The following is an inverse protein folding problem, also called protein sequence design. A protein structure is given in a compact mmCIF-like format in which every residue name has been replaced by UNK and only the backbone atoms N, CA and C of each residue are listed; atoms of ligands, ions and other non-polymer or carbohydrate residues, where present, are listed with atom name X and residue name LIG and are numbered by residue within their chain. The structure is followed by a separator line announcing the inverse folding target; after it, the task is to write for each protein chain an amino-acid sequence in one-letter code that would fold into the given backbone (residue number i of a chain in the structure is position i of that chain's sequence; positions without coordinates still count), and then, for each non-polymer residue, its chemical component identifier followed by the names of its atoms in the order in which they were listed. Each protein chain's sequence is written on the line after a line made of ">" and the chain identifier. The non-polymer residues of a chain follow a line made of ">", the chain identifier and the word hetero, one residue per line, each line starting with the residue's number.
data_IF_992407744833
#
_entry.id   IF_992407744833
#
_cell.length_a   1.000
_cell.length_b   1.000
_cell.length_c   1.000
_cell.angle_alpha   90.00
_cell.angle_beta   90.00
_cell.angle_gamma   90.00
#
_symmetry.space_group_name_H-M   'P 1'
#
loop_
_entity.id
_entity.type
_entity.pdbx_description
1 polymer ?
#
# COMPACT_ATOMS: atom_id res chain seq x y z
N UNK A 1 -6.83 1.79 -0.75
CA UNK A 1 -5.89 0.96 0.01
C UNK A 1 -4.86 1.01 -0.40
N UNK A 2 -3.50 0.56 0.32
CA UNK A 2 -1.99 0.04 -0.23
C UNK A 2 -1.84 -0.28 1.04
N UNK A 3 -0.50 -0.55 1.26
CA UNK A 3 0.34 -1.17 2.51
C UNK A 3 1.18 -0.26 3.02
N UNK A 4 1.87 -0.48 4.63
CA UNK A 4 2.50 0.48 5.30
C UNK A 4 3.83 0.65 4.40
N UNK A 5 4.26 -0.03 4.03
CA UNK A 5 5.41 0.04 3.10
C UNK A 5 5.32 0.83 2.10
N UNK A 6 4.67 0.66 1.07
CA UNK A 6 3.91 1.83 0.32
C UNK A 6 3.74 3.00 0.63
N UNK A 7 2.95 3.49 1.50
CA UNK A 7 2.63 4.47 2.53
C UNK A 7 4.12 5.10 2.90
N UNK A 8 5.32 4.13 3.80
CA UNK A 8 6.20 5.20 4.03
C UNK A 8 7.69 5.81 2.93
N UNK A 9 7.18 5.09 1.60
CA UNK A 9 8.39 5.59 0.49
C UNK A 9 7.55 6.52 0.00
N UNK A 10 6.28 6.88 -0.15
CA UNK A 10 5.41 7.77 -0.46
C UNK A 10 5.27 9.15 0.10
N UNK A 11 5.48 9.23 1.67
CA UNK A 11 5.93 10.16 2.69
C UNK A 11 7.05 10.85 2.24
N UNK A 12 8.31 9.98 1.70
CA UNK A 12 9.39 10.86 1.37
C UNK A 12 8.92 12.05 0.20
N UNK A 13 8.09 12.04 -0.19
CA UNK A 13 7.16 13.53 -1.14
C UNK A 13 7.13 14.72 0.10
N UNK A 14 8.05 15.59 -0.11
CA UNK A 14 7.48 16.77 0.45
C UNK A 14 6.81 17.32 0.31
N UNK A 15 6.22 17.44 -0.92
CA UNK A 15 5.33 18.36 -1.70
C UNK A 15 3.84 18.10 -1.84
N UNK A 16 4.10 16.69 -0.68
CA UNK A 16 2.57 16.11 -0.65
C UNK A 16 1.89 16.15 0.60
N UNK A 17 0.38 16.44 0.83
CA UNK A 17 0.09 16.34 2.10
C UNK A 17 -0.64 14.73 2.53
N UNK A 18 -0.22 14.10 3.51
CA UNK A 18 -1.02 13.23 4.06
C UNK A 18 -2.22 13.12 4.71
N UNK A 19 -2.66 11.79 4.95
CA UNK A 19 -3.87 11.73 5.90
C UNK A 19 -3.86 9.95 6.15
N UNK A 20 -3.64 9.45 7.12
CA UNK A 20 -3.73 8.38 7.23
C UNK A 20 -3.84 7.85 8.56
N UNK A 21 -4.84 6.46 8.78
CA UNK A 21 -5.15 6.07 9.54
C UNK A 21 -3.97 5.15 10.35
N UNK A 22 -4.06 5.78 11.60
CA UNK A 22 -2.98 5.29 12.78
C UNK A 22 -3.17 4.07 13.38
N UNK A 23 -2.11 3.44 12.92
CA UNK A 23 -1.95 1.81 13.80
C UNK A 23 -2.23 1.93 15.13
N UNK A 24 -1.55 2.84 16.07
CA UNK A 24 -1.97 3.63 17.58
C UNK A 24 -3.59 3.00 17.62
N UNK A 25 -4.14 3.48 16.59
CA UNK A 25 -6.12 3.65 17.29
C UNK A 25 -6.38 3.06 16.85
N UNK A 26 -6.35 1.94 15.93
CA UNK A 26 -7.34 0.81 15.53
C UNK A 26 -6.80 -0.74 16.06
N UNK A 27 -7.50 -0.81 16.74
CA UNK A 27 -7.64 -2.19 17.21
C UNK A 27 -8.25 -3.54 17.02
N UNK A 28 -7.47 -4.31 16.27
CA UNK A 28 -7.93 -5.19 14.83
C UNK A 28 -8.96 -6.32 15.94
N UNK A 29 -8.74 -6.00 17.37
CA UNK A 29 -9.76 -7.08 18.00
C UNK A 29 -11.10 -6.64 18.29
N UNK A 30 -11.14 -5.47 17.51
CA UNK A 30 -12.61 -5.11 17.78
C UNK A 30 -13.75 -5.14 16.44
N UNK A 31 -14.98 -5.69 16.61
CA UNK A 31 -16.28 -6.24 15.56
C UNK A 31 -15.56 -5.13 14.04
N UNK A 32 -15.57 -4.06 14.13
CA UNK A 32 -15.35 -3.15 13.10
C UNK A 32 -14.13 -3.55 12.19
N UNK A 33 -13.03 -4.93 12.64
CA UNK A 33 -12.02 -5.31 11.58
C UNK A 33 -12.07 -6.76 11.88
N UNK A 34 -13.64 -7.48 12.29
CA UNK A 34 -13.48 -8.89 12.37
C UNK A 34 -12.60 -9.58 13.12
N UNK A 35 -11.53 -8.67 13.84
CA UNK A 35 -10.74 -9.39 14.36
C UNK A 35 -9.74 -10.36 13.89
N UNK A 36 -9.64 -9.33 12.73
CA UNK A 36 -8.18 -9.87 11.69
C UNK A 36 -7.41 -8.76 11.26
N UNK A 37 -6.13 -9.04 10.73
CA UNK A 37 -5.76 -8.07 10.63
C UNK A 37 -5.27 -8.21 8.99
N UNK A 38 -5.65 -6.97 8.40
CA UNK A 38 -5.94 -7.36 6.89
C UNK A 38 -4.35 -6.58 6.59
N UNK A 39 -3.97 -7.58 5.43
CA UNK A 39 -2.81 -7.66 5.13
C UNK A 39 -2.79 -7.53 3.59
N UNK A 40 -1.76 -6.73 2.72
CA UNK A 40 -1.94 -6.71 0.74
C UNK A 40 -1.28 -7.97 0.60
N UNK A 41 -1.94 -7.91 -0.31
CA UNK A 41 -1.46 -9.70 -0.82
C UNK A 41 -0.36 -9.09 -1.63
N UNK A 42 1.07 -9.75 -1.59
CA UNK A 42 1.67 -9.27 -2.17
C UNK A 42 2.04 -10.37 -3.77
N UNK A 43 0.95 -10.43 -4.45
CA UNK A 43 0.19 -10.79 -5.82
C UNK A 43 1.51 -10.95 -6.95
N UNK A 44 2.80 -10.58 -6.40
CA UNK A 44 3.96 -10.50 -7.63
C UNK A 44 5.20 -11.44 -6.58
N UNK A 45 4.79 -12.07 -5.55
CA UNK A 45 5.38 -13.50 -4.90
C UNK A 45 5.17 -14.72 -5.57
N UNK A 46 5.58 -14.85 -7.04
CA UNK A 46 5.11 -16.17 -8.29
C UNK A 46 5.45 -17.38 -7.38
N UNK A 47 6.60 -17.22 -7.11
CA UNK A 47 7.39 -18.16 -6.15
C UNK A 47 6.09 -18.95 -5.03
N UNK A 48 5.45 -20.21 -5.18
CA UNK A 48 4.45 -20.68 -4.29
C UNK A 48 5.30 -21.34 -3.12
N UNK A 49 6.82 -21.16 -3.03
CA UNK A 49 7.06 -21.96 -1.11
C UNK A 49 7.29 -20.37 -0.47
N UNK A 50 7.83 -19.65 -1.45
CA UNK A 50 8.22 -18.42 -0.92
C UNK A 50 7.26 -17.85 -0.06
N UNK A 51 5.95 -17.70 -1.13
CA UNK A 51 4.41 -17.31 -0.67
C UNK A 51 3.96 -17.62 0.50
N UNK A 52 3.87 -19.21 0.34
CA UNK A 52 3.28 -19.94 1.94
C UNK A 52 4.42 -19.98 3.13
N UNK A 53 5.73 -19.63 2.49
CA UNK A 53 6.06 -19.30 3.91
C UNK A 53 6.08 -17.50 4.32
N UNK A 54 5.57 -16.83 3.38
CA UNK A 54 5.34 -15.22 3.60
C UNK A 54 3.76 -14.89 4.98
N UNK A 55 2.82 -16.15 4.42
CA UNK A 55 1.63 -16.11 4.25
C UNK A 55 1.79 -16.97 5.94
N UNK A 56 2.19 -18.00 6.16
CA UNK A 56 2.83 -18.35 7.70
C UNK A 56 3.43 -17.63 8.63
N UNK A 57 4.21 -16.83 8.27
CA UNK A 57 4.96 -15.74 9.12
C UNK A 57 3.79 -14.66 9.25
N UNK A 58 2.69 -14.00 8.64
CA UNK A 58 1.82 -13.53 8.94
C UNK A 58 0.56 -14.00 9.50
N UNK A 59 0.43 -15.44 9.77
CA UNK A 59 -0.67 -15.56 10.56
C UNK A 59 0.22 -15.81 11.88
N UNK A 60 1.24 -16.34 12.06
CA UNK A 60 1.93 -16.25 13.50
C UNK A 60 2.07 -15.12 13.70
N UNK A 61 2.18 -13.76 13.55
CA UNK A 61 2.12 -12.92 13.73
C UNK A 61 0.81 -12.18 13.86
N UNK A 62 0.37 -12.25 13.20
CA UNK A 62 -1.44 -12.25 14.32
C UNK A 62 -2.03 -13.10 15.51
N UNK A 63 -1.54 -14.06 15.58
CA UNK A 63 -1.67 -14.99 16.57
C UNK A 63 -1.44 -14.16 17.78
N UNK A 64 0.57 -13.86 17.66
CA UNK A 64 0.90 -13.11 18.70
C UNK A 64 0.19 -11.90 18.70
N UNK A 65 -0.02 -11.24 17.89
CA UNK A 65 -1.15 -10.16 17.95
C UNK A 65 -2.05 -9.91 18.93
N UNK A 66 -2.45 -10.69 18.95
CA UNK A 66 -4.30 -11.28 19.50
C UNK A 66 -3.99 -11.72 20.87
N UNK A 67 -2.70 -12.67 21.09
CA UNK A 67 -2.07 -12.90 22.20
C UNK A 67 -1.63 -11.82 23.48
N UNK A 68 -0.81 -10.64 22.78
CA UNK A 68 -0.77 -9.44 23.46
C UNK A 68 -2.27 -8.85 23.61
N UNK A 69 -2.92 -8.84 23.23
CA UNK A 69 -4.36 -8.39 23.53
C UNK A 69 -5.15 -8.72 24.24
N UNK A 70 -4.36 -9.99 24.30
CA UNK A 70 -5.29 -10.90 25.65
C UNK A 70 -4.65 -10.56 27.14
N UNK A 71 -3.58 -10.63 26.81
CA UNK A 71 -2.67 -10.03 28.29
C UNK A 71 -2.64 -8.83 28.61
N UNK A 72 -3.53 -7.94 28.39
CA UNK A 72 -4.04 -6.70 28.61
C UNK A 72 -2.66 -5.56 27.78
N UNK A 73 -1.91 -5.59 26.50
CA UNK A 73 -1.26 -4.73 25.79
C UNK A 73 -1.78 -3.71 25.70
N UNK A 74 -1.03 -2.78 25.82
CA UNK A 74 -1.69 -1.45 24.43
C UNK A 74 -1.96 -1.60 23.02
N UNK A 75 -2.41 -1.28 22.09
CA UNK A 75 -2.61 -0.83 20.50
C UNK A 75 -1.34 -0.10 20.27
N UNK A 76 -0.63 0.37 21.24
CA UNK A 76 0.74 0.79 21.27
C UNK A 76 1.94 -0.30 21.09
N UNK A 77 1.63 -1.31 22.03
CA UNK A 77 2.86 -2.22 22.20
C UNK A 77 2.58 -3.41 21.21
N UNK A 78 0.89 -3.85 20.32
CA UNK A 78 1.10 -4.30 19.75
C UNK A 78 1.17 -4.04 18.47
N UNK A 79 1.05 -2.97 17.83
CA UNK A 79 1.96 -2.36 16.37
C UNK A 79 3.46 -2.71 16.56
N UNK A 80 3.86 -2.88 17.50
CA UNK A 80 5.00 -3.26 17.02
C UNK A 80 5.85 -4.17 16.01
N UNK A 81 4.72 -5.42 16.41
CA UNK A 81 4.96 -6.43 15.71
C UNK A 81 4.19 -6.55 14.05
N UNK A 82 3.54 -5.19 13.76
CA UNK A 82 2.41 -5.17 12.29
C UNK A 82 3.73 -5.80 11.23
N UNK A 83 3.40 -6.02 10.15
CA UNK A 83 4.59 -6.29 9.09
C UNK A 83 4.35 -4.81 8.34
N UNK A 84 5.32 -4.33 7.42
CA UNK A 84 5.18 -3.88 6.50
C UNK A 84 4.10 -3.70 5.11
N UNK A 85 3.62 -5.08 5.37
CA UNK A 85 2.58 -5.45 4.35
C UNK A 85 0.71 -5.49 4.96
N UNK A 86 0.89 -4.99 6.41
CA UNK A 86 -0.36 -4.89 6.99
C UNK A 86 -1.31 -3.76 6.08
N UNK A 87 -2.39 -3.30 5.45
CA UNK A 87 -3.49 -2.88 4.95
C UNK A 87 -3.49 -1.69 5.85
N UNK A 88 -3.19 0.13 5.01
CA UNK A 88 -3.39 1.33 5.18
C UNK A 88 -4.07 1.36 4.71
N UNK A 89 -5.21 2.57 4.74
CA UNK A 89 -5.96 3.44 4.02
C UNK A 89 -5.60 5.16 3.95
N UNK A 90 -4.99 5.71 3.20
CA UNK A 90 -4.86 6.51 3.51
C UNK A 90 -5.19 8.02 2.04
N UNK A 91 -5.10 9.22 2.85
CA UNK A 91 -5.71 9.99 1.50
C UNK A 91 -4.04 10.83 1.44
N UNK A 92 -3.90 11.14 -0.31
CA UNK A 92 -2.69 12.14 -0.82
C UNK A 92 -3.03 13.00 -1.57
N UNK A 93 -2.72 14.07 -1.32
CA UNK A 93 -2.99 15.31 -1.81
C UNK A 93 -1.37 15.89 -2.18
N UNK A 94 -1.43 16.47 -3.69
CA UNK A 94 -0.49 16.77 -4.07
C UNK A 94 -0.77 17.81 -5.57
N UNK A 95 0.06 18.91 -5.64
CA UNK A 95 -0.36 19.73 -7.01
C UNK A 95 0.27 18.85 -8.26
N UNK A 96 -0.42 18.98 -9.63
CA UNK A 96 0.17 18.33 -10.82
C UNK A 96 1.46 17.85 -11.08
N UNK A 97 2.56 19.25 -10.77
CA UNK A 97 3.69 19.26 -10.99
C UNK A 97 4.44 18.39 -9.65
N UNK A 98 4.00 18.00 -8.69
CA UNK A 98 4.51 17.05 -7.26
C UNK A 98 4.21 15.11 -8.23
N UNK A 99 2.40 15.30 -8.53
CA UNK A 99 2.67 14.37 -9.23
C UNK A 99 3.17 13.65 -10.23
N UNK A 100 3.62 14.46 -11.44
CA UNK A 100 4.32 14.01 -12.28
C UNK A 100 5.61 13.33 -11.46
N UNK A 101 6.26 14.56 -10.84
CA UNK A 101 7.62 14.01 -10.13
C UNK A 101 7.55 12.51 -9.41
N UNK A 102 6.21 12.28 -8.75
CA UNK A 102 6.00 11.32 -8.06
C UNK A 102 5.56 9.97 -9.13
N UNK A 103 4.98 10.17 -10.37
CA UNK A 103 5.19 9.29 -10.91
C UNK A 103 6.39 8.63 -11.89
N UNK A 104 7.23 10.31 -12.21
CA UNK A 104 8.26 9.58 -12.86
C UNK A 104 9.27 8.55 -12.38
N UNK A 105 9.55 9.12 -10.59
CA UNK A 105 10.21 8.42 -9.66
C UNK A 105 9.96 6.99 -9.27
N UNK A 106 8.48 7.01 -9.21
CA UNK A 106 8.06 5.75 -8.59
C UNK A 106 7.18 3.97 -9.24
N UNK A 107 7.10 4.62 -11.03
CA UNK A 107 6.78 3.70 -11.96
C UNK A 107 8.11 2.90 -12.44
N UNK A 108 9.01 3.28 -12.04
CA UNK A 108 10.37 2.69 -12.62
C UNK A 108 10.73 1.30 -12.52
N UNK A 109 11.42 0.48 -12.78
CA UNK A 109 11.98 -0.97 -12.53
C UNK A 109 12.62 -1.13 -11.48
N UNK A 110 13.42 0.14 -10.78
CA UNK A 110 13.83 -0.06 -9.52
C UNK A 110 13.20 -0.05 -8.22
N UNK A 111 12.01 0.27 -8.34
CA UNK A 111 10.74 0.56 -7.49
C UNK A 111 10.08 -0.52 -6.68
N UNK A 112 10.06 -1.14 -5.72
CA UNK A 112 9.26 -1.70 -4.84
C UNK A 112 8.37 -2.39 -5.88
N UNK A 113 8.32 -3.56 -6.17
CA UNK A 113 6.55 -4.21 -6.58
C UNK A 113 5.20 -3.39 -6.38
N UNK A 114 5.21 -3.66 -5.14
CA UNK A 114 3.92 -2.78 -4.16
C UNK A 114 3.59 -1.80 -4.22
N UNK A 115 4.89 -0.79 -4.57
CA UNK A 115 4.67 0.82 -5.17
C UNK A 115 4.41 0.61 -6.51
N UNK A 116 4.80 0.28 -7.46
CA UNK A 116 4.43 -0.09 -9.13
C UNK A 116 2.62 -0.90 -9.13
N UNK A 117 2.44 -1.63 -8.47
CA UNK A 117 1.19 -2.47 -8.64
C UNK A 117 0.29 -1.08 -8.19
N UNK A 118 0.78 -0.14 -7.71
CA UNK A 118 -0.59 0.90 -7.44
C UNK A 118 -0.29 2.17 -8.88
N UNK A 119 0.78 2.82 -8.31
CA UNK A 119 1.00 3.80 -9.14
C UNK A 119 1.42 3.88 -11.04
N UNK A 120 1.29 2.34 -11.39
CA UNK A 120 1.88 2.15 -12.82
C UNK A 120 0.23 2.16 -13.49
N UNK A 121 -0.44 1.95 -13.11
CA UNK A 121 -2.33 2.05 -13.13
C UNK A 121 -2.81 3.33 -12.80
N UNK A 122 -2.13 3.73 -11.68
CA UNK A 122 -2.41 5.24 -12.21
C UNK A 122 -1.88 6.40 -12.73
N UNK A 123 -0.95 6.51 -13.10
CA UNK A 123 -0.07 6.69 -14.10
C UNK A 123 -0.72 6.79 -15.48
N UNK A 124 -0.88 5.80 -16.07
CA UNK A 124 -1.77 4.96 -17.09
C UNK A 124 -2.89 5.81 -17.39
N UNK A 125 -3.74 5.80 -16.46
CA UNK A 125 -5.05 6.78 -16.07
C UNK A 125 -4.94 7.95 -16.21
N UNK A 126 -3.75 8.88 -15.80
CA UNK A 126 -3.25 10.18 -16.31
C UNK A 126 -2.74 10.56 -17.19
N UNK A 127 -2.28 9.53 -17.93
CA UNK A 127 -1.73 9.41 -19.40
C UNK A 127 -3.06 9.23 -20.15
N UNK A 128 -3.95 8.67 -19.99
CA UNK A 128 -5.37 9.03 -20.43
C UNK A 128 -6.16 10.23 -20.68
N UNK A 129 -6.21 10.70 -19.34
CA UNK A 129 -6.81 12.05 -19.18
C UNK A 129 -6.50 13.16 -19.27
N UNK A 130 -4.85 13.23 -19.09
CA UNK A 130 -4.23 14.26 -19.28
C UNK A 130 -2.72 13.98 -20.08
N UNK A 131 -3.10 13.69 -21.12
CA UNK A 131 -1.65 12.77 -22.64
C UNK A 131 -0.51 14.19 -21.95
N UNK A 132 -0.98 15.71 -22.19
CA UNK A 132 -0.30 16.73 -22.43
C UNK A 132 0.66 17.04 -21.36
N UNK A 133 0.32 16.37 -20.03
CA UNK A 133 1.08 16.59 -18.70
C UNK A 133 1.60 15.46 -18.41
N UNK A 134 1.46 14.00 -18.82
CA UNK A 134 1.82 12.78 -18.77
C UNK A 134 1.91 11.93 -19.16
N UNK A 135 2.02 12.17 -20.32
CA UNK A 135 1.95 11.69 -21.72
C UNK A 135 4.07 10.81 -22.21
N UNK A 136 4.88 11.78 -21.66
CA UNK A 136 5.65 11.85 -21.68
C UNK A 136 6.61 11.04 -20.66
N UNK A 137 6.13 10.35 -19.54
CA UNK A 137 6.62 9.60 -18.67
C UNK A 137 6.83 8.34 -19.08
N UNK A 138 7.84 8.29 -18.87
CA UNK A 138 8.44 6.49 -18.94
C UNK A 138 8.61 5.53 -17.94
N UNK A 139 7.82 4.95 -17.68
CA UNK A 139 7.37 3.73 -16.68
C UNK A 139 8.05 2.06 -16.59
N UNK A 140 8.17 1.17 -16.38
CA UNK A 140 8.66 -0.37 -16.25
C UNK A 140 7.53 -0.31 -17.17
N UNK A 141 7.54 -1.61 -18.39
CA UNK A 141 6.94 -1.63 -19.16
C UNK A 141 6.58 -2.93 -19.00
N UNK A 142 7.79 -3.40 -18.56
CA UNK A 142 8.37 -5.36 -17.75
C UNK A 142 6.62 -5.65 -16.66
N UNK A 143 6.61 -4.45 -15.75
CA UNK A 143 5.91 -5.17 -14.78
C UNK A 143 4.32 -5.88 -14.92
N UNK A 144 4.27 -7.32 -14.89
CA UNK A 144 3.02 -7.55 -15.12
C UNK A 144 1.87 -7.12 -15.33
N UNK A 145 0.99 -6.50 -16.12
CA UNK A 145 -0.28 -5.71 -15.57
C UNK A 145 -1.09 -6.59 -14.79
N UNK A 146 -0.66 -8.30 -14.84
CA UNK A 146 -2.12 -9.04 -14.11
C UNK A 146 -2.08 -8.73 -12.29
N UNK A 147 -0.43 -7.75 -12.12
CA UNK A 147 -0.55 -7.71 -10.53
C UNK A 147 -1.26 -5.94 -10.37
N UNK A 148 -1.44 -5.49 -11.24
CA UNK A 148 -2.16 -3.58 -11.54
C UNK A 148 -3.19 -3.69 -10.29
N UNK A 149 -3.24 -2.68 -9.00
CA UNK A 149 -3.86 -2.76 -8.21
C UNK A 149 -5.49 -2.09 -9.14
N UNK A 150 -6.52 -2.62 -8.94
CA UNK A 150 -8.12 -2.02 -9.18
C UNK A 150 -7.89 -0.93 -8.86
N UNK A 151 -8.09 0.47 -9.92
CA UNK A 151 -8.52 1.65 -9.90
C UNK A 151 -10.49 1.49 -9.45
N UNK A 152 -10.78 2.79 -8.64
CA UNK A 152 -12.37 2.82 -8.71
C UNK A 152 -11.81 4.57 -8.47
N UNK A 153 -12.67 4.89 -9.81
CA UNK A 153 -13.26 6.03 -9.72
C UNK A 153 -14.67 6.10 -9.49
N UNK A 154 -14.38 7.49 -8.02
CA UNK A 154 -15.71 7.98 -7.96
C UNK A 154 -16.46 8.47 -8.59
N UNK A 155 -17.59 7.69 -9.20
CA UNK A 155 -18.51 8.91 -10.30
C UNK A 155 -18.88 10.19 -9.38
N UNK A 156 -19.21 11.25 -10.29
CA UNK A 156 -18.94 12.73 -9.77
C UNK A 156 -20.26 12.60 -9.12
N UNK A 157 -20.29 13.32 -7.61
CA UNK A 157 -21.83 13.05 -6.68
C UNK A 157 -21.86 14.97 -7.48
#
# INVERSE_FOLDING_TARGET
>A
YSDIGTYKDLTRHRFASFSVESTRYCSYNKDKYGNEIAVVNPVYMEDKEVFETWKKAIEDMEKAYMKMKELGASTDMCREILPHSTAAEYTMTANIREWKHILELRTTNHVHPAIRQVLIPLLLLFKEQMPEIFGDIEYDTEFNPKYYAKLTMEEEL
#
